data_IF_954454981054
#
_entry.id   IF_954454981054
#
_cell.length_a   1.000
_cell.length_b   1.000
_cell.length_c   1.000
_cell.angle_alpha   90.00
_cell.angle_beta   90.00
_cell.angle_gamma   90.00
#
_symmetry.space_group_name_H-M   'P 1'
#
loop_
_entity.id
_entity.type
_entity.pdbx_description
1 polymer ?
#
# COMPACT_ATOMS: atom_id res chain seq x y z
N UNK A 1 12.56 -24.63 6.86
CA UNK A 1 11.28 -23.92 7.81
C UNK A 1 12.08 -22.85 9.04
N UNK A 2 12.67 -23.39 9.72
CA UNK A 2 13.26 -22.30 10.68
C UNK A 2 13.74 -21.08 10.34
N UNK A 3 14.81 -20.92 9.25
CA UNK A 3 15.37 -19.84 8.34
C UNK A 3 13.85 -18.92 8.14
N UNK A 4 13.14 -19.71 7.80
CA UNK A 4 12.28 -18.90 6.95
C UNK A 4 11.54 -18.17 8.14
N UNK A 5 10.97 -18.92 9.08
CA UNK A 5 10.30 -18.53 10.29
C UNK A 5 11.12 -16.84 11.05
N UNK A 6 12.35 -17.22 10.79
CA UNK A 6 13.62 -16.49 11.17
C UNK A 6 13.79 -15.35 10.33
N UNK A 7 13.43 -15.23 9.10
CA UNK A 7 13.14 -13.96 8.17
C UNK A 7 11.94 -13.40 8.06
N UNK A 8 10.94 -14.32 8.35
CA UNK A 8 9.69 -13.50 8.52
C UNK A 8 9.29 -12.54 9.78
N UNK A 9 10.25 -13.14 10.61
CA UNK A 9 10.23 -12.92 12.46
C UNK A 9 11.25 -11.20 11.85
N UNK A 10 12.35 -11.33 11.28
CA UNK A 10 13.03 -10.13 11.67
C UNK A 10 12.09 -9.08 10.37
N UNK A 11 11.58 -9.27 9.13
CA UNK A 11 10.92 -8.51 8.34
C UNK A 11 9.90 -8.09 9.03
N UNK A 12 9.29 -8.54 9.76
CA UNK A 12 7.66 -8.40 10.71
C UNK A 12 7.93 -7.28 11.50
N UNK A 13 9.62 -7.42 12.12
CA UNK A 13 10.08 -6.39 13.01
C UNK A 13 10.55 -4.97 11.99
N UNK A 14 11.09 -4.83 11.19
CA UNK A 14 11.76 -4.07 10.45
C UNK A 14 10.26 -3.32 9.89
N UNK A 15 9.40 -3.78 9.18
CA UNK A 15 7.90 -3.48 9.08
C UNK A 15 6.87 -2.55 9.63
N UNK A 16 7.32 -3.46 11.27
CA UNK A 16 6.78 -2.85 12.27
C UNK A 16 7.08 -1.22 12.56
N UNK A 17 8.45 -1.15 12.36
CA UNK A 17 8.95 0.11 12.65
C UNK A 17 9.19 1.31 12.05
N UNK A 18 8.81 0.46 9.76
CA UNK A 18 8.93 1.51 9.35
C UNK A 18 7.72 2.12 9.25
N UNK A 19 8.06 4.01 9.23
CA UNK A 19 7.11 4.65 8.64
C UNK A 19 7.03 5.78 7.24
N UNK A 20 8.05 5.09 6.25
CA UNK A 20 8.70 5.54 5.22
C UNK A 20 7.60 5.28 3.70
N UNK A 21 7.40 5.76 3.09
CA UNK A 21 6.59 6.19 2.11
C UNK A 21 7.11 5.10 0.98
N UNK A 22 8.06 4.93 0.77
CA UNK A 22 8.71 4.22 0.25
C UNK A 22 9.23 2.51 0.39
N UNK A 23 7.92 2.20 1.30
CA UNK A 23 8.24 1.09 1.82
C UNK A 23 6.73 -0.16 0.73
N UNK A 24 6.48 0.30 -0.07
CA UNK A 24 5.54 -0.66 -1.07
C UNK A 24 6.00 -1.79 -1.62
N UNK A 25 6.69 -1.93 -2.15
CA UNK A 25 7.79 -2.93 -3.08
C UNK A 25 8.21 -4.08 -1.84
N UNK A 26 8.39 -3.52 -0.96
CA UNK A 26 8.78 -4.31 0.44
C UNK A 26 7.73 -5.02 1.04
N UNK A 27 6.56 -4.65 1.26
CA UNK A 27 5.39 -4.71 1.34
C UNK A 27 4.87 -5.75 0.58
N UNK A 28 5.23 -5.87 -0.44
CA UNK A 28 4.80 -6.71 -1.40
C UNK A 28 5.70 -8.07 -1.10
N UNK A 29 6.76 -7.89 -1.23
CA UNK A 29 7.67 -8.85 -1.12
C UNK A 29 7.57 -9.59 -0.04
N UNK A 30 7.21 -8.85 0.84
CA UNK A 30 6.81 -9.52 2.27
C UNK A 30 5.51 -10.61 2.67
N UNK A 31 4.62 -9.67 1.18
CA UNK A 31 3.61 -10.73 1.51
C UNK A 31 3.67 -12.14 0.54
N UNK A 32 4.42 -11.91 -0.55
CA UNK A 32 4.94 -13.29 -0.39
C UNK A 32 6.21 -14.48 0.56
N UNK A 33 6.62 -13.83 0.63
CA UNK A 33 7.61 -14.71 1.71
C UNK A 33 6.75 -15.06 2.91
N UNK A 34 5.86 -14.44 3.19
CA UNK A 34 4.82 -14.81 4.39
C UNK A 34 3.79 -15.79 3.34
N UNK A 35 3.50 -15.88 2.82
CA UNK A 35 2.12 -16.89 1.81
C UNK A 35 3.56 -18.00 1.61
N UNK A 36 4.68 -17.96 1.30
CA UNK A 36 5.41 -19.15 2.13
C UNK A 36 5.34 -19.80 2.54
N UNK A 37 5.48 -18.99 3.91
CA UNK A 37 5.71 -19.42 5.06
C UNK A 37 4.38 -20.25 5.82
N UNK A 38 3.53 -19.38 5.30
CA UNK A 38 1.72 -20.60 4.88
C UNK A 38 1.83 -21.71 4.71
N UNK A 39 2.24 -21.48 3.30
CA UNK A 39 2.16 -22.87 3.07
C UNK A 39 2.94 -24.18 3.24
N UNK A 40 4.16 -23.26 3.80
CA UNK A 40 5.12 -24.29 4.30
C UNK A 40 4.92 -25.00 6.14
N UNK A 41 3.90 -23.82 6.62
CA UNK A 41 3.29 -24.46 7.96
C UNK A 41 2.31 -25.58 7.68
N UNK A 42 1.22 -25.15 6.42
CA UNK A 42 0.39 -26.23 6.46
C UNK A 42 0.96 -27.71 5.52
N UNK A 43 1.81 -27.61 4.78
CA UNK A 43 2.35 -28.51 4.36
C UNK A 43 3.43 -29.60 5.89
N UNK A 44 3.56 -28.92 6.67
CA UNK A 44 4.49 -29.47 7.85
C UNK A 44 3.47 -30.44 9.03
N UNK A 45 2.77 -29.61 8.93
CA UNK A 45 1.50 -30.43 9.71
C UNK A 45 1.44 -30.01 11.44
N UNK A 46 2.65 -31.24 11.45
CA UNK A 46 3.16 -30.58 12.72
C UNK A 46 4.55 -29.87 13.48
N UNK A 47 3.93 -28.98 14.41
CA UNK A 47 4.94 -27.99 14.21
C UNK A 47 5.98 -27.96 16.09
N UNK A 48 6.89 -28.04 16.03
CA UNK A 48 7.62 -28.02 17.31
C UNK A 48 7.36 -26.72 17.83
N UNK A 49 7.41 -26.70 19.38
CA UNK A 49 7.00 -25.35 20.17
C UNK A 49 8.23 -24.88 19.84
N UNK A 50 9.19 -24.25 19.32
CA UNK A 50 9.63 -23.45 19.30
C UNK A 50 9.26 -22.92 17.77
N UNK A 51 9.01 -23.22 16.78
CA UNK A 51 8.29 -23.04 15.84
C UNK A 51 6.66 -22.36 15.87
N UNK A 52 6.03 -22.83 16.69
CA UNK A 52 4.81 -21.85 17.19
C UNK A 52 4.97 -20.94 18.40
N UNK A 53 6.01 -21.20 18.71
CA UNK A 53 6.48 -19.67 19.83
C UNK A 53 7.44 -18.63 18.78
N UNK A 54 7.63 -18.89 17.65
CA UNK A 54 8.37 -18.12 16.55
C UNK A 54 7.01 -17.34 16.08
N UNK A 55 5.75 -18.20 15.12
CA UNK A 55 4.51 -17.68 14.79
C UNK A 55 3.94 -17.04 15.58
N UNK A 56 4.01 -17.27 16.87
CA UNK A 56 3.51 -16.30 17.83
C UNK A 56 3.38 -14.95 17.69
N UNK A 57 5.25 -14.90 17.64
CA UNK A 57 5.60 -13.76 18.05
C UNK A 57 5.81 -12.68 16.86
N UNK A 58 5.57 -13.42 15.63
CA UNK A 58 5.75 -12.95 13.79
C UNK A 58 4.27 -12.44 14.30
N UNK A 59 2.95 -12.97 14.58
CA UNK A 59 1.34 -12.50 14.90
C UNK A 59 1.53 -11.06 15.54
N UNK A 60 2.16 -11.12 16.22
CA UNK A 60 2.13 -9.42 17.69
C UNK A 60 2.20 -8.22 16.41
N UNK A 61 2.99 -8.78 15.57
CA UNK A 61 3.46 -7.56 14.60
C UNK A 61 2.34 -6.84 13.49
N UNK A 62 1.39 -8.65 13.02
CA UNK A 62 0.17 -8.33 12.46
C UNK A 62 -0.62 -6.58 12.26
N UNK A 63 -0.93 -6.98 13.05
CA UNK A 63 -2.06 -5.30 13.36
C UNK A 63 -1.10 -3.97 13.31
N UNK A 64 0.07 -4.12 13.31
CA UNK A 64 1.26 -2.90 13.08
C UNK A 64 0.87 -2.43 11.51
N UNK A 65 0.97 -3.70 11.22
CA UNK A 65 1.91 -3.84 9.95
C UNK A 65 0.58 -3.41 8.76
N UNK A 66 -0.73 -4.29 9.24
CA UNK A 66 -1.79 -4.15 8.70
C UNK A 66 -2.82 -2.34 8.72
N UNK A 67 -2.64 -1.83 10.17
CA UNK A 67 -2.23 -0.52 9.64
C UNK A 67 -1.24 0.59 8.71
N UNK A 68 -0.05 0.61 8.84
CA UNK A 68 0.70 0.51 7.83
C UNK A 68 0.13 0.35 6.35
N UNK A 69 -0.27 -0.57 6.24
CA UNK A 69 -0.53 -0.55 4.24
C UNK A 69 -1.96 0.02 4.27
N UNK A 70 -3.06 0.23 5.38
CA UNK A 70 -4.30 0.63 5.06
C UNK A 70 -3.72 2.38 4.94
N UNK A 71 -2.91 3.02 5.73
CA UNK A 71 -2.48 3.87 6.18
C UNK A 71 -2.08 4.53 4.08
N UNK A 72 -1.39 3.76 3.82
CA UNK A 72 -0.64 3.87 2.48
C UNK A 72 -2.15 3.94 1.46
N UNK A 73 -2.44 2.85 1.60
CA UNK A 73 -3.96 2.66 0.73
C UNK A 73 -4.56 4.21 0.73
N UNK A 74 -5.17 4.53 1.83
CA UNK A 74 -5.35 6.13 2.32
C UNK A 74 -5.19 7.13 1.61
N UNK A 75 -3.84 7.22 1.76
CA UNK A 75 -3.46 8.37 0.93
C UNK A 75 -3.11 8.72 -0.49
N UNK A 76 -2.78 7.18 -0.70
CA UNK A 76 -2.97 7.07 -2.34
C UNK A 76 -4.48 7.09 -3.06
N UNK A 77 -5.42 6.67 -1.99
CA UNK A 77 -6.57 7.47 -2.44
C UNK A 77 -7.07 8.86 -2.05
N UNK A 78 -6.75 9.32 -1.88
CA UNK A 78 -6.89 11.02 -1.19
C UNK A 78 -5.70 11.47 -2.59
N UNK A 79 -4.83 11.40 -2.87
CA UNK A 79 -4.02 11.46 -3.90
C UNK A 79 -4.69 11.46 -5.15
N UNK A 80 -5.37 10.36 -5.48
CA UNK A 80 -6.39 10.40 -6.60
C UNK A 80 -7.36 11.14 -6.83
N UNK A 81 -7.72 11.36 -5.65
CA UNK A 81 -9.20 12.12 -5.67
C UNK A 81 -8.50 13.91 -5.70
N UNK A 82 -7.57 14.20 -5.22
CA UNK A 82 -7.00 15.34 -5.55
C UNK A 82 -6.50 15.53 -6.91
N UNK A 83 -6.33 14.74 -7.53
CA UNK A 83 -5.87 15.04 -9.19
C UNK A 83 -7.04 15.14 -9.79
N UNK A 84 -7.95 14.42 -9.52
CA UNK A 84 -9.21 14.23 -9.95
C UNK A 84 -10.35 15.67 -10.43
N UNK A 85 -9.88 16.35 -9.43
CA UNK A 85 -11.14 17.44 -8.46
C UNK A 85 -10.04 18.54 -9.13
N UNK A 86 -8.87 18.09 -9.54
CA UNK A 86 -7.96 19.31 -9.91
C UNK A 86 -7.91 19.14 -11.70
N UNK A 87 -8.62 18.18 -12.36
CA UNK A 87 -8.68 18.11 -13.61
C UNK A 87 -9.67 18.54 -13.81
N UNK A 88 -10.77 18.13 -13.04
CA UNK A 88 -12.24 19.07 -13.60
C UNK A 88 -12.60 20.79 -13.05
N UNK A 89 -11.04 20.72 -12.39
CA UNK A 89 -11.00 22.40 -12.09
C UNK A 89 -10.49 23.18 -13.42
N UNK A 90 -9.83 22.22 -14.14
CA UNK A 90 -8.53 22.80 -15.34
C UNK A 90 -9.59 22.83 -16.50
N UNK A 91 -10.34 21.88 -16.35
CA UNK A 91 -11.45 21.54 -17.67
C UNK A 91 -12.08 22.56 -17.62
N UNK A 92 -13.30 22.92 -16.49
CA UNK A 92 -14.11 23.78 -16.16
C UNK A 92 -13.38 25.55 -16.24
N UNK A 93 -12.39 25.91 -16.24
CA UNK A 93 -11.58 27.14 -16.57
C UNK A 93 -11.30 27.30 -17.99
N UNK A 94 -11.03 26.05 -18.35
CA UNK A 94 -10.60 26.16 -20.13
C UNK A 94 -12.04 25.85 -21.07
N UNK A 95 -12.99 25.72 -20.80
CA UNK A 95 -14.03 25.43 -21.30
C UNK A 95 -14.47 27.22 -21.47
N UNK A 96 -14.25 27.72 -20.60
CA UNK A 96 -14.85 29.28 -20.09
C UNK A 96 -14.07 30.30 -21.36
N UNK A 97 -12.66 29.89 -21.69
CA UNK A 97 -11.75 30.59 -22.47
C UNK A 97 -12.83 30.63 -24.17
N UNK A 98 -13.70 29.96 -24.84
CA UNK A 98 -13.95 29.22 -25.79
C UNK A 98 -15.41 30.54 -25.55
N UNK A 99 -15.83 30.97 -25.27
CA UNK A 99 -16.88 32.40 -25.06
C UNK A 99 -16.33 33.56 -25.43
N UNK A 100 -15.58 33.98 -26.52
CA UNK A 100 -15.26 35.30 -26.23
C UNK A 100 -14.83 35.46 -27.92
N UNK A 101 -15.20 35.13 -28.88
CA UNK A 101 -14.58 35.10 -30.35
C UNK A 101 -16.19 35.06 -31.57
N UNK A 102 -17.01 35.93 -30.66
CA UNK A 102 -17.91 36.54 -31.60
C UNK A 102 -17.85 38.08 -31.69
N UNK A 103 -16.74 38.50 -32.66
CA UNK A 103 -15.81 39.91 -33.12
C UNK A 103 -17.41 40.27 -34.01
N UNK A 104 -18.43 41.03 -33.43
CA UNK A 104 -19.02 41.73 -34.30
C UNK A 104 -18.76 42.32 -35.67
N UNK A 105 -18.20 41.48 -36.76
CA UNK A 105 -18.16 42.49 -37.84
C UNK A 105 -18.95 43.49 -38.38
N UNK A 106 -19.76 44.68 -38.01
CA UNK A 106 -20.43 45.51 -38.00
C UNK A 106 -19.43 46.75 -39.22
N UNK A 107 -19.69 45.93 -40.68
CA UNK A 107 -19.35 46.68 -41.70
C UNK A 107 -20.55 47.80 -42.60
N UNK A 108 -20.39 49.53 -42.16
CA UNK A 108 -21.24 50.38 -43.31
C UNK A 108 -21.58 49.37 -44.38
#
# INVERSE_FOLDING_TARGET
MDELLRLVLDESKQLSQLIQPEDYERFERFVETRQLLTVAVEQKGDLTQQEKRLIREILQYDPIIMRHMQSLKDEAMQGLNRLNASKKQKAAYNTSGFHESIMFNKRK
#
